data_IF_336046318013
#
_entry.id   IF_336046318013
#
_cell.length_a   1.000
_cell.length_b   1.000
_cell.length_c   1.000
_cell.angle_alpha   90.00
_cell.angle_beta   90.00
_cell.angle_gamma   90.00
#
_symmetry.space_group_name_H-M   'P 1'
#
loop_
_entity.id
_entity.type
_entity.pdbx_description
1 polymer ?
#
# COMPACT_ATOMS: atom_id res chain seq x y z
N UNK A 1 3.72 7.55 6.02
CA UNK A 1 3.34 7.73 7.61
C UNK A 1 2.34 8.20 7.95
N UNK A 2 1.45 8.92 7.59
CA UNK A 2 -0.28 9.11 7.72
C UNK A 2 -0.79 7.29 7.08
N UNK A 3 -0.60 6.56 5.78
CA UNK A 3 -1.06 5.37 5.78
C UNK A 3 -0.48 4.02 7.03
N UNK A 4 0.95 4.42 7.37
CA UNK A 4 1.34 3.53 8.50
C UNK A 4 0.63 3.50 9.86
N UNK A 5 0.04 4.76 10.21
CA UNK A 5 -0.30 5.03 11.53
C UNK A 5 -1.68 4.77 11.64
N UNK A 6 -2.21 4.96 10.14
CA UNK A 6 -3.67 4.39 10.44
C UNK A 6 -3.79 2.82 10.08
N UNK A 7 -2.90 2.39 9.47
CA UNK A 7 -2.97 0.80 9.56
C UNK A 7 -2.42 0.01 10.76
N UNK A 8 -1.71 0.91 12.08
CA UNK A 8 -1.75 0.70 12.94
C UNK A 8 -2.99 0.90 13.89
N UNK A 9 -3.67 1.90 13.31
CA UNK A 9 -5.22 2.26 14.51
C UNK A 9 -5.79 1.24 14.19
N UNK A 10 -5.98 0.49 12.98
CA UNK A 10 -6.74 -0.64 12.24
C UNK A 10 -6.24 -1.99 13.20
N UNK A 11 -5.30 -2.26 13.01
CA UNK A 11 -5.23 -3.56 14.16
C UNK A 11 -5.25 -3.26 15.64
N UNK A 12 -5.16 -2.04 15.81
CA UNK A 12 -5.27 -1.65 17.46
C UNK A 12 -7.04 -1.65 18.29
N UNK A 13 -7.63 -0.95 17.08
CA UNK A 13 -9.07 -0.65 17.56
C UNK A 13 -9.70 -1.51 16.49
N UNK A 14 -10.40 -2.29 17.58
CA UNK A 14 -11.26 -3.37 16.97
C UNK A 14 -12.58 -3.13 16.16
N UNK A 15 -13.08 -3.61 15.17
CA UNK A 15 -14.84 -3.64 15.01
C UNK A 15 -15.43 -3.57 16.03
N UNK A 16 -15.15 -4.65 16.64
CA UNK A 16 -16.06 -4.79 17.72
C UNK A 16 -16.14 -4.12 18.80
N UNK A 17 -14.89 -3.46 19.57
CA UNK A 17 -14.71 -2.67 20.46
C UNK A 17 -15.65 -0.96 20.04
N UNK A 18 -15.01 -0.68 18.84
CA UNK A 18 -15.64 0.68 18.17
C UNK A 18 -15.51 0.61 17.44
N UNK A 19 -16.89 0.35 16.63
CA UNK A 19 -16.96 0.22 14.86
C UNK A 19 -17.24 1.50 14.28
N UNK A 20 -17.60 2.87 14.85
CA UNK A 20 -17.65 4.19 14.03
C UNK A 20 -16.15 4.86 14.04
N UNK A 21 -15.30 4.27 14.69
CA UNK A 21 -14.22 4.93 14.93
C UNK A 21 -12.90 3.49 14.04
N UNK A 22 -13.30 2.47 13.84
CA UNK A 22 -12.87 1.72 12.90
C UNK A 22 -12.31 1.99 11.85
N UNK A 23 -13.82 2.18 11.47
CA UNK A 23 -14.57 2.44 9.95
C UNK A 23 -13.91 4.10 9.38
N UNK A 24 -14.01 5.26 10.17
CA UNK A 24 -13.20 6.13 9.73
C UNK A 24 -11.56 6.23 9.46
N UNK A 25 -10.80 5.13 10.54
CA UNK A 25 -9.37 4.59 10.38
C UNK A 25 -8.93 4.08 9.01
N UNK A 26 -9.90 3.04 9.00
CA UNK A 26 -9.76 2.01 7.96
C UNK A 26 -9.98 2.70 6.57
N UNK A 27 -11.09 3.73 6.49
CA UNK A 27 -11.33 4.83 4.97
C UNK A 27 -9.71 5.81 4.92
N UNK A 28 -9.43 6.07 6.03
CA UNK A 28 -8.27 6.68 6.29
C UNK A 28 -6.62 6.23 5.34
N UNK A 29 -6.79 4.42 6.25
CA UNK A 29 -6.17 4.18 5.18
C UNK A 29 -6.36 3.80 3.72
N UNK A 30 -7.40 3.28 3.43
CA UNK A 30 -7.77 3.07 2.26
C UNK A 30 -7.27 3.87 0.94
N UNK A 31 -7.40 5.55 1.61
CA UNK A 31 -7.44 6.95 0.69
C UNK A 31 -5.79 6.99 0.75
N UNK A 32 -5.16 6.79 1.78
CA UNK A 32 -4.06 7.49 1.71
C UNK A 32 -3.12 6.26 1.40
N UNK A 33 -3.50 5.07 1.45
CA UNK A 33 -2.72 4.09 0.66
C UNK A 33 -2.88 4.54 -0.81
N UNK A 34 -3.96 4.38 -1.40
CA UNK A 34 -3.92 4.48 -2.83
C UNK A 34 -2.99 6.30 -3.25
N UNK A 35 -3.83 6.64 -2.62
CA UNK A 35 -2.52 7.86 -2.97
C UNK A 35 -1.26 8.03 -2.84
N UNK A 36 -0.59 7.62 -1.46
CA UNK A 36 0.86 6.90 -1.61
C UNK A 36 1.17 6.09 -2.69
N UNK A 37 0.74 5.04 -3.66
CA UNK A 37 0.65 4.56 -4.65
C UNK A 37 0.67 5.16 -6.00
N UNK A 38 -0.35 6.14 -5.99
CA UNK A 38 -0.44 7.12 -7.18
C UNK A 38 0.83 7.64 -7.67
N UNK A 39 1.45 8.46 -6.29
CA UNK A 39 2.33 9.36 -6.39
C UNK A 39 3.76 8.93 -6.31
N UNK A 40 3.91 7.68 -6.00
CA UNK A 40 5.30 6.89 -6.04
C UNK A 40 5.24 6.30 -7.34
N UNK A 41 4.39 5.91 -8.04
CA UNK A 41 4.34 5.20 -9.51
C UNK A 41 4.74 6.51 -10.60
N UNK A 42 4.02 7.84 -10.26
CA UNK A 42 4.54 9.30 -11.13
C UNK A 42 5.60 9.50 -10.60
N UNK A 43 5.90 9.95 -9.34
CA UNK A 43 6.98 9.92 -9.03
C UNK A 43 8.53 8.78 -9.89
N UNK A 44 8.64 7.63 -10.00
CA UNK A 44 9.29 6.31 -10.42
C UNK A 44 9.55 6.42 -12.12
N UNK A 45 8.30 7.40 -12.75
CA UNK A 45 7.54 7.58 -14.31
C UNK A 45 8.41 8.88 -14.52
N UNK A 46 8.58 9.93 -13.81
CA UNK A 46 9.30 11.12 -14.10
C UNK A 46 10.88 10.98 -13.50
N UNK A 47 11.25 10.37 -12.38
CA UNK A 47 12.90 10.05 -12.66
C UNK A 47 13.00 9.23 -13.61
N UNK A 48 12.96 7.98 -14.13
CA UNK A 48 13.41 7.74 -14.64
C UNK A 48 12.68 7.18 -15.87
N UNK A 49 12.90 9.08 -16.60
CA UNK A 49 12.38 8.45 -18.10
C UNK A 49 13.44 7.75 -19.30
N UNK A 50 14.41 6.95 -18.89
CA UNK A 50 15.26 5.86 -19.18
C UNK A 50 15.34 5.01 -18.82
N UNK A 51 14.40 3.67 -18.84
CA UNK A 51 14.34 2.43 -17.66
C UNK A 51 15.01 1.15 -18.11
N UNK A 52 16.01 1.24 -17.36
CA UNK A 52 16.62 -0.74 -17.53
C UNK A 52 15.44 -1.50 -17.55
N UNK A 53 16.02 -2.37 -17.90
CA UNK A 53 15.24 -4.06 -17.94
C UNK A 53 14.70 -4.30 -16.48
N UNK A 54 15.19 -4.13 -15.63
CA UNK A 54 15.17 -4.52 -14.27
C UNK A 54 14.01 -3.07 -13.36
N UNK A 55 13.83 -1.94 -14.10
CA UNK A 55 13.26 -1.07 -13.14
C UNK A 55 11.75 -1.47 -13.90
N UNK A 56 11.77 -1.69 -15.16
CA UNK A 56 10.59 -2.03 -16.24
C UNK A 56 10.10 -3.43 -15.56
N UNK A 57 10.50 -4.51 -14.65
CA UNK A 57 9.82 -5.01 -13.83
C UNK A 57 9.64 -4.74 -13.15
N UNK A 58 10.05 -4.07 -12.15
CA UNK A 58 9.75 -3.43 -10.74
C UNK A 58 8.41 -2.53 -11.14
N UNK A 59 8.77 -1.02 -11.60
CA UNK A 59 7.13 -0.33 -12.27
C UNK A 59 6.38 -1.40 -13.37
N UNK A 60 6.25 -2.88 -13.45
CA UNK A 60 4.96 -3.34 -13.95
C UNK A 60 4.27 -4.23 -12.77
N UNK A 61 5.25 -4.54 -11.94
CA UNK A 61 4.70 -4.62 -10.44
C UNK A 61 3.78 -3.88 -9.60
N UNK A 62 4.60 -2.40 -9.70
CA UNK A 62 4.09 -1.52 -8.57
C UNK A 62 2.32 -1.33 -9.68
N UNK A 63 2.06 -1.51 -10.57
CA UNK A 63 1.49 -0.82 -11.51
C UNK A 63 0.23 -2.07 -11.28
N UNK A 64 0.94 -3.25 -11.59
CA UNK A 64 -0.09 -4.56 -10.74
C UNK A 64 -0.80 -4.67 -9.82
N UNK A 65 -0.25 -4.12 -8.64
CA UNK A 65 -0.23 -4.18 -7.27
C UNK A 65 -1.24 -2.68 -7.34
N UNK A 66 -1.07 -1.71 -7.54
CA UNK A 66 -1.84 -0.57 -8.00
C UNK A 66 -3.61 -0.99 -7.93
N UNK A 67 -3.37 -1.99 -9.54
CA UNK A 67 -4.47 -2.14 -9.86
C UNK A 67 -5.40 -3.19 -9.09
N UNK A 68 -4.23 -4.43 -8.37
CA UNK A 68 -5.27 -5.34 -7.02
C UNK A 68 -5.51 -4.08 -6.17
N UNK A 69 -5.33 -3.35 -5.91
CA UNK A 69 -5.45 -2.56 -4.50
C UNK A 69 -6.95 -1.70 -5.03
N UNK A 70 -6.78 -1.10 -6.50
CA UNK A 70 -7.78 -0.30 -6.49
C UNK A 70 -9.01 -1.30 -6.85
N UNK A 71 -9.00 -2.76 -7.66
CA UNK A 71 -9.86 -3.97 -7.59
C UNK A 71 -10.71 -3.81 -6.29
N UNK A 72 -9.84 -4.77 -4.95
CA UNK A 72 -10.52 -5.01 -4.14
C UNK A 72 -10.90 -3.78 -3.47
N UNK A 73 -10.19 -2.30 -3.36
CA UNK A 73 -11.30 -0.89 -2.77
C UNK A 73 -12.65 -1.31 -3.44
N UNK A 74 -13.03 -1.55 -4.93
CA UNK A 74 -14.12 -1.37 -5.31
C UNK A 74 -15.06 -2.23 -4.73
N UNK A 75 -14.37 -3.66 -5.06
CA UNK A 75 -14.90 -4.77 -3.99
C UNK A 75 -15.41 -4.71 -2.95
N UNK A 76 -14.71 -4.30 -2.24
CA UNK A 76 -15.07 -4.07 -0.85
C UNK A 76 -16.22 -3.22 -0.31
N UNK A 77 -15.99 -1.89 -0.92
CA UNK A 77 -17.11 -1.15 -0.91
C UNK A 77 -18.42 -1.80 -1.36
N UNK A 78 -18.79 -2.34 -2.85
CA UNK A 78 -19.71 -3.18 -2.76
C UNK A 78 -20.51 -4.11 -1.99
N UNK A 79 -19.28 -4.87 -1.50
CA UNK A 79 -19.53 -5.94 -0.53
C UNK A 79 -20.02 -5.39 1.05
N UNK A 80 -19.67 -4.26 1.19
CA UNK A 80 -20.12 -3.45 2.87
C UNK A 80 -21.53 -2.79 2.32
N UNK A 81 -21.88 -2.52 1.36
CA UNK A 81 -22.98 -1.81 0.93
C UNK A 81 -23.77 -2.77 1.05
N UNK A 82 -23.79 -3.94 0.23
CA UNK A 82 -24.61 -5.16 0.15
C UNK A 82 -24.73 -5.69 1.60
N UNK A 83 -23.77 -5.86 2.40
CA UNK A 83 -23.91 -6.23 3.79
C UNK A 83 -24.58 -5.61 4.29
N UNK A 84 -24.68 -4.04 4.28
CA UNK A 84 -25.81 -3.62 4.88
C UNK A 84 -26.90 -3.16 4.69
N UNK A 85 -27.24 -3.14 3.79
CA UNK A 85 -28.89 -2.97 2.74
C UNK A 85 -29.47 -4.45 3.05
N UNK A 86 -29.13 -5.37 2.24
CA UNK A 86 -29.31 -6.23 1.48
C UNK A 86 -29.06 -7.67 2.60
N UNK A 87 -28.35 -7.80 3.71
CA UNK A 87 -28.49 -8.71 4.46
C UNK A 87 -28.16 -10.22 4.39
N UNK A 88 -27.69 -10.15 2.61
CA UNK A 88 -27.19 -11.14 2.35
C UNK A 88 -26.06 -12.05 2.35
N UNK A 89 -26.22 -13.58 2.81
CA UNK A 89 -25.30 -14.89 3.53
C UNK A 89 -23.95 -14.63 2.71
N UNK A 90 -22.85 -14.43 3.32
CA UNK A 90 -21.35 -14.47 2.87
C UNK A 90 -21.25 -12.96 2.42
N UNK A 91 -21.89 -12.08 2.29
CA UNK A 91 -21.61 -10.72 1.89
C UNK A 91 -20.32 -10.16 2.74
N UNK A 92 -19.95 -10.61 4.06
CA UNK A 92 -19.31 -10.22 5.32
C UNK A 92 -17.87 -11.38 4.67
N UNK A 93 -18.22 -12.12 4.62
CA UNK A 93 -16.92 -13.01 4.18
C UNK A 93 -15.91 -12.36 2.90
N UNK A 94 -16.40 -12.15 1.81
CA UNK A 94 -16.27 -11.69 1.02
C UNK A 94 -15.91 -9.90 1.10
N UNK A 95 -16.44 -9.19 1.60
CA UNK A 95 -15.87 -8.07 2.44
C UNK A 95 -14.48 -8.48 3.10
N UNK A 96 -14.23 -9.58 4.13
CA UNK A 96 -13.22 -9.65 5.01
C UNK A 96 -12.19 -10.09 3.79
N UNK A 97 -12.28 -10.37 3.22
CA UNK A 97 -11.40 -11.19 2.04
C UNK A 97 -10.53 -10.41 1.20
N UNK A 98 -11.56 -9.38 0.69
CA UNK A 98 -11.34 -8.17 0.06
C UNK A 98 -10.36 -7.27 0.93
N UNK A 99 -10.68 -7.30 2.26
CA UNK A 99 -9.52 -6.14 2.92
C UNK A 99 -8.29 -6.91 3.21
N UNK A 100 -8.08 -7.93 3.45
CA UNK A 100 -6.92 -8.92 3.09
C UNK A 100 -5.99 -8.79 1.76
N UNK A 101 -6.70 -8.64 0.93
CA UNK A 101 -6.03 -8.74 -0.77
C UNK A 101 -6.10 -6.95 -0.33
N UNK A 102 -6.44 -6.31 0.00
CA UNK A 102 -6.12 -4.75 -0.38
C UNK A 102 -4.89 -4.53 1.30
N UNK A 103 -5.01 -5.47 2.24
CA UNK A 103 -3.66 -4.92 3.10
C UNK A 103 -2.19 -5.69 2.67
N UNK A 104 -2.55 -6.88 2.29
CA UNK A 104 -1.25 -7.77 1.62
C UNK A 104 -0.53 -7.38 0.20
N UNK A 105 -1.62 -6.57 -0.49
CA UNK A 105 -0.84 -5.94 -2.17
C UNK A 105 -0.41 -4.28 -1.34
N UNK A 106 -1.00 -4.13 -0.18
CA UNK A 106 -0.29 -2.52 0.00
C UNK A 106 1.21 -2.97 0.87
N UNK A 107 1.01 -4.31 1.97
CA UNK A 107 2.63 -4.37 1.87
C UNK A 107 3.47 -4.70 1.01
N UNK A 108 3.02 -5.50 -0.39
CA UNK A 108 3.66 -5.88 -1.09
C UNK A 108 4.29 -4.45 -1.70
N UNK A 109 3.30 -3.72 -1.98
CA UNK A 109 4.16 -2.59 -2.82
C UNK A 109 5.19 -1.74 -2.17
N UNK A 110 4.90 -1.69 -0.70
CA UNK A 110 6.29 -1.18 -0.27
C UNK A 110 7.72 -2.10 -0.55
N UNK A 111 6.69 -3.21 -0.38
CA UNK A 111 7.92 -4.37 -0.32
C UNK A 111 9.28 -4.31 -1.63
N UNK A 112 8.48 -3.63 -3.03
CA UNK A 112 9.45 -3.60 -3.95
C UNK A 112 10.21 -2.56 -4.31
N UNK A 113 10.54 -1.79 -3.00
CA UNK A 113 11.75 -1.33 -2.67
C UNK A 113 13.26 -1.99 -2.42
N UNK A 114 13.01 -3.44 -2.55
CA UNK A 114 13.96 -4.47 -2.45
C UNK A 114 14.39 -4.15 -4.11
N UNK A 115 13.23 -4.29 -4.91
CA UNK A 115 13.56 -4.31 -6.58
C UNK A 115 14.70 -3.13 -6.88
N UNK A 116 14.12 -1.75 -6.34
CA UNK A 116 14.42 -0.72 -7.01
C UNK A 116 16.16 -0.21 -6.61
N UNK A 117 16.48 -0.57 -4.84
CA UNK A 117 17.97 -0.63 -5.05
C UNK A 117 18.40 -2.11 -4.27
N UNK A 118 18.62 -2.65 -4.91
CA UNK A 118 19.27 -4.46 -5.06
C UNK A 118 20.51 -4.00 -4.55
N UNK A 119 20.91 -3.37 -4.79
CA UNK A 119 22.63 -3.38 -4.16
C UNK A 119 23.20 -2.03 -3.57
N UNK A 120 22.00 -1.56 -2.62
CA UNK A 120 22.52 -0.29 -1.66
C UNK A 120 23.14 -0.56 -0.45
N UNK A 121 24.22 -0.46 -0.04
CA UNK A 121 24.60 -0.82 1.44
C UNK A 121 24.31 0.75 2.20
N UNK A 122 23.89 0.07 3.39
CA UNK A 122 23.69 1.28 4.37
C UNK A 122 24.66 1.14 5.18
N UNK A 123 25.95 1.89 4.88
CA UNK A 123 27.21 2.50 5.67
C UNK A 123 26.83 3.26 6.37
N UNK A 124 26.90 2.67 7.73
CA UNK A 124 26.52 3.36 9.00
C UNK A 124 28.38 3.81 9.76
N UNK A 125 28.65 4.71 9.47
CA UNK A 125 30.18 5.37 9.47
C UNK A 125 30.47 6.08 10.35
N UNK A 126 31.11 6.44 11.30
CA UNK A 126 31.69 7.70 12.38
C UNK A 126 32.77 8.45 12.09
N UNK A 127 32.80 9.08 11.40
CA UNK A 127 34.28 10.07 10.91
C UNK A 127 34.56 9.74 8.97
N UNK A 128 33.43 9.82 8.13
CA UNK A 128 33.83 9.64 7.04
C UNK A 128 35.14 10.68 6.37
N UNK A 129 35.84 10.31 6.12
CA UNK A 129 37.23 11.10 5.57
C UNK A 129 36.71 11.44 4.01
N UNK A 130 36.52 13.13 3.62
CA UNK A 130 36.20 13.77 3.00
C UNK A 130 37.43 13.38 1.80
N UNK A 131 36.85 12.00 0.43
CA UNK A 131 38.13 12.14 -0.24
C UNK A 131 37.98 13.22 -0.94
N UNK A 132 39.16 14.35 -1.03
CA UNK A 132 39.61 14.65 -2.06
C UNK A 132 40.08 14.15 -3.26
N UNK A 133 39.60 14.28 -4.59
CA UNK A 133 40.28 13.75 -5.87
C UNK A 133 40.64 14.66 -6.42
N UNK A 134 42.42 14.11 -6.36
CA UNK A 134 43.55 15.47 -6.75
C UNK A 134 43.10 14.75 -8.48
#
# INVERSE_FOLDING_TARGET
IIEVVAICGVTYISNRENYPVHEKIFILFMLSSLLYMVVMIKTFNMVHKTMTKSQHLSYTIKKILFAICITSTFTLIFFFIKHRFYCHDLAFTWFALSEYILAVSNMAFHFTITLDFPHEQLIVAKNFPSFKTD
#
